data_IF_240435290197
#
_entry.id   IF_240435290197
#
_cell.length_a   1.000
_cell.length_b   1.000
_cell.length_c   1.000
_cell.angle_alpha   90.00
_cell.angle_beta   90.00
_cell.angle_gamma   90.00
#
_symmetry.space_group_name_H-M   'P 1'
#
loop_
_entity.id
_entity.type
_entity.pdbx_description
1 polymer ?
#
# COMPACT_ATOMS: atom_id res chain seq x y z
N UNK A 1 8.83 20.58 28.92
CA UNK A 1 7.51 20.81 27.98
C UNK A 1 8.39 20.24 26.55
N UNK A 2 8.81 18.89 26.68
CA UNK A 2 9.41 18.67 25.41
C UNK A 2 8.96 16.94 26.08
N UNK A 3 8.06 16.20 24.74
CA UNK A 3 8.01 14.91 24.85
C UNK A 3 7.48 14.21 23.64
N UNK A 4 7.85 13.88 22.87
CA UNK A 4 8.11 12.89 22.28
C UNK A 4 7.64 12.74 20.97
N UNK A 5 8.87 13.09 19.70
CA UNK A 5 8.57 12.55 18.71
C UNK A 5 9.50 11.25 18.70
N UNK A 6 8.15 10.63 18.37
CA UNK A 6 7.57 9.25 18.47
C UNK A 6 7.41 9.18 16.36
N UNK A 7 8.89 8.71 16.18
CA UNK A 7 8.88 8.33 14.78
C UNK A 7 8.47 6.71 14.82
N UNK A 8 7.01 6.72 14.69
CA UNK A 8 6.64 4.99 13.95
C UNK A 8 6.75 4.53 12.91
N UNK A 9 7.02 4.04 12.26
CA UNK A 9 6.99 3.41 10.34
C UNK A 9 7.09 4.73 10.09
N UNK A 10 6.27 4.40 8.97
CA UNK A 10 6.63 5.29 7.68
C UNK A 10 5.90 6.54 7.23
N UNK A 11 5.28 7.32 8.58
CA UNK A 11 4.83 7.70 9.06
C UNK A 11 5.73 9.05 9.70
N UNK A 12 5.46 10.67 9.76
CA UNK A 12 5.33 11.83 10.82
C UNK A 12 4.49 11.57 11.93
N UNK A 13 4.36 11.75 12.99
CA UNK A 13 3.45 12.28 14.01
C UNK A 13 3.94 13.31 14.63
N UNK A 14 3.69 14.56 14.25
CA UNK A 14 3.69 15.67 14.89
C UNK A 14 2.40 15.51 16.02
N UNK A 15 3.22 15.45 17.47
CA UNK A 15 2.11 15.71 18.24
C UNK A 15 2.33 17.35 18.79
N UNK A 16 1.93 18.46 18.34
CA UNK A 16 1.18 19.82 18.71
C UNK A 16 0.45 19.73 18.24
N UNK A 17 -0.26 20.72 18.42
CA UNK A 17 -1.61 21.54 18.06
C UNK A 17 -1.88 20.89 16.55
N UNK A 18 -2.01 19.44 16.78
CA UNK A 18 -3.54 18.96 15.75
C UNK A 18 -3.42 18.20 14.99
N UNK A 19 -2.48 17.81 14.66
CA UNK A 19 -2.54 16.90 13.14
C UNK A 19 -1.65 15.57 13.23
N UNK A 20 -2.11 13.91 12.45
CA UNK A 20 -1.35 12.81 12.06
C UNK A 20 -1.62 13.29 10.72
N UNK A 21 -0.65 13.19 10.03
CA UNK A 21 -0.01 13.36 8.84
C UNK A 21 0.22 12.13 8.27
N UNK A 22 -0.40 11.07 7.71
CA UNK A 22 -0.22 9.61 7.19
C UNK A 22 0.29 9.04 8.28
N UNK A 23 0.34 8.48 8.83
CA UNK A 23 0.79 7.80 10.32
C UNK A 23 0.54 6.39 9.99
N UNK A 24 1.60 5.47 10.16
CA UNK A 24 1.38 3.97 9.56
C UNK A 24 1.38 3.58 11.40
N UNK A 25 0.24 3.39 12.05
CA UNK A 25 -0.48 2.96 13.62
C UNK A 25 0.07 1.58 14.06
N UNK A 26 -0.13 0.91 13.00
CA UNK A 26 0.68 -0.88 13.31
C UNK A 26 1.00 -1.28 11.68
N UNK A 27 2.26 -1.40 11.93
CA UNK A 27 3.11 -2.35 10.70
C UNK A 27 2.35 -3.38 10.28
N UNK A 28 1.49 -4.11 11.13
CA UNK A 28 0.99 -4.66 10.20
C UNK A 28 0.06 -4.94 9.55
N UNK A 29 -0.68 -3.86 9.55
CA UNK A 29 -1.71 -3.02 8.60
C UNK A 29 -0.63 -3.13 6.85
N UNK A 30 0.46 -3.02 6.69
CA UNK A 30 1.59 -3.06 5.57
C UNK A 30 2.40 -3.90 5.53
N UNK A 31 2.63 -4.92 6.56
CA UNK A 31 3.37 -6.14 6.00
C UNK A 31 2.77 -7.01 5.56
N UNK A 32 3.62 -7.26 4.01
CA UNK A 32 2.61 -8.50 3.55
C UNK A 32 3.70 -9.52 3.10
N UNK A 33 3.54 -10.76 4.48
CA UNK A 33 4.33 -11.60 5.02
C UNK A 33 3.78 -13.05 4.83
N UNK A 34 3.80 -14.09 4.96
CA UNK A 34 3.17 -15.61 4.58
C UNK A 34 1.88 -15.46 5.86
N UNK A 35 2.48 -14.88 7.19
CA UNK A 35 1.74 -15.45 8.42
C UNK A 35 0.72 -13.84 8.38
N UNK A 36 0.63 -13.21 7.47
CA UNK A 36 -0.27 -11.86 7.92
C UNK A 36 -1.26 -11.40 6.79
N UNK A 37 -2.14 -12.11 7.14
CA UNK A 37 -3.44 -11.50 6.20
C UNK A 37 -3.85 -10.32 5.82
N UNK A 38 -3.88 -9.36 6.97
CA UNK A 38 -4.33 -8.39 6.82
C UNK A 38 -3.90 -7.32 6.10
N UNK A 39 -2.74 -7.33 5.56
CA UNK A 39 -2.54 -6.36 4.27
C UNK A 39 -3.43 -6.84 3.24
N UNK A 40 -3.79 -8.56 2.92
CA UNK A 40 -4.31 -8.60 1.88
C UNK A 40 -5.73 -7.93 1.59
N UNK A 41 -6.57 -8.53 2.88
CA UNK A 41 -7.98 -7.75 2.96
C UNK A 41 -7.86 -6.50 3.17
N UNK A 42 -6.86 -5.66 3.68
CA UNK A 42 -7.06 -4.18 3.63
C UNK A 42 -7.15 -3.85 2.59
N UNK A 43 -6.38 -3.82 1.61
CA UNK A 43 -5.46 -3.48 0.20
C UNK A 43 -7.07 -3.52 -0.38
N UNK A 44 -7.32 -4.81 -0.77
CA UNK A 44 -8.86 -5.26 -1.89
C UNK A 44 -9.21 -4.28 -2.14
N UNK A 45 -10.18 -2.97 -1.42
CA UNK A 45 -10.90 -1.72 -1.92
C UNK A 45 -9.93 -0.81 -2.66
N UNK A 46 -8.53 -0.30 -2.48
CA UNK A 46 -7.38 0.10 -3.19
C UNK A 46 -7.61 -0.15 -4.41
N UNK A 47 -7.05 -1.93 -4.50
CA UNK A 47 -7.27 -2.31 -6.06
C UNK A 47 -8.19 -2.17 -6.65
N UNK A 48 -9.41 -2.57 -5.97
CA UNK A 48 -10.59 -2.37 -7.18
C UNK A 48 -11.00 -0.96 -7.62
N UNK A 49 -10.40 0.34 -7.19
CA UNK A 49 -10.45 1.26 -7.17
C UNK A 49 -9.43 1.74 -7.88
N UNK A 50 -8.45 1.34 -8.26
CA UNK A 50 -7.11 1.69 -9.15
C UNK A 50 -7.80 1.08 -10.09
N UNK A 51 -8.14 -0.70 -10.32
CA UNK A 51 -8.60 -1.10 -11.84
C UNK A 51 -10.06 -0.42 -12.17
N UNK A 52 -10.42 0.27 -11.29
CA UNK A 52 -11.42 1.06 -12.03
C UNK A 52 -11.07 2.14 -12.80
N UNK A 53 -10.84 2.87 -11.96
CA UNK A 53 -9.83 4.05 -12.57
C UNK A 53 -8.99 3.76 -14.45
N UNK A 54 -8.57 3.03 -13.99
CA UNK A 54 -7.40 1.82 -15.01
C UNK A 54 -8.70 1.44 -16.47
N UNK A 55 -9.75 1.27 -15.79
CA UNK A 55 -10.77 0.83 -17.13
C UNK A 55 -10.53 -0.95 -17.14
N UNK A 56 -10.05 -1.46 -16.25
CA UNK A 56 -9.63 -3.08 -16.03
C UNK A 56 -10.69 -4.06 -15.06
N UNK A 57 -11.63 -3.46 -15.03
CA UNK A 57 -13.02 -3.86 -14.12
C UNK A 57 -13.80 -4.28 -15.38
N UNK A 58 -14.60 -5.57 -15.12
CA UNK A 58 -15.60 -6.32 -16.39
C UNK A 58 -16.86 -4.92 -16.40
N UNK A 59 -17.39 -5.02 -17.21
CA UNK A 59 -18.69 -3.94 -17.89
C UNK A 59 -19.33 -3.90 -16.64
N UNK A 60 -19.95 -4.20 -16.04
CA UNK A 60 -21.06 -4.22 -15.12
C UNK A 60 -20.35 -4.15 -13.73
N UNK A 61 -19.51 -4.02 -13.08
CA UNK A 61 -18.63 -2.89 -12.29
C UNK A 61 -17.68 -1.60 -12.63
N UNK A 62 -17.33 -1.63 -13.60
CA UNK A 62 -17.02 -0.69 -14.40
C UNK A 62 -17.80 0.78 -15.05
N UNK A 63 -19.14 0.01 -15.03
CA UNK A 63 -20.38 1.17 -14.95
C UNK A 63 -21.19 1.64 -13.89
N UNK A 64 -20.52 0.98 -12.75
CA UNK A 64 -20.74 1.88 -11.29
C UNK A 64 -19.84 3.15 -10.94
N UNK A 65 -20.27 3.63 -9.64
CA UNK A 65 -19.40 4.72 -8.84
C UNK A 65 -18.22 4.04 -8.22
N UNK A 66 -17.14 4.65 -8.11
CA UNK A 66 -16.18 4.53 -7.55
C UNK A 66 -16.46 3.95 -6.18
N UNK A 67 -17.31 4.94 -5.30
CA UNK A 67 -17.91 4.68 -4.15
C UNK A 67 -18.80 3.13 -4.17
N UNK A 68 -19.13 2.97 -4.59
CA UNK A 68 -19.68 1.48 -5.29
C UNK A 68 -19.21 0.02 -5.28
N UNK A 69 -17.63 0.88 -6.13
CA UNK A 69 -16.90 -0.24 -6.44
C UNK A 69 -15.89 -0.44 -5.23
N UNK A 70 -15.76 0.62 -4.15
CA UNK A 70 -15.33 0.72 -3.13
C UNK A 70 -15.99 -0.22 -2.04
N UNK A 71 -17.18 0.08 -2.23
CA UNK A 71 -18.31 -0.93 -1.02
C UNK A 71 -18.46 -2.35 -1.19
N UNK A 72 -18.49 -2.90 -2.44
CA UNK A 72 -18.50 -4.04 -3.05
C UNK A 72 -17.40 -4.80 -2.64
N UNK A 73 -15.85 -3.74 -2.64
CA UNK A 73 -14.84 -4.90 -2.66
C UNK A 73 -14.50 -4.91 -0.83
N UNK A 74 -14.92 -3.96 -0.20
CA UNK A 74 -14.38 -3.89 0.91
C UNK A 74 -15.59 -4.98 2.18
N UNK A 75 -16.86 -5.52 1.19
CA UNK A 75 -17.71 -6.16 1.80
C UNK A 75 -17.03 -7.36 1.47
N UNK A 76 -16.90 -7.68 0.16
CA UNK A 76 -16.27 -9.00 0.02
C UNK A 76 -14.50 -9.21 0.58
N UNK A 77 -14.16 -8.35 1.22
CA UNK A 77 -12.99 -8.50 1.72
C UNK A 77 -13.48 -8.51 2.79
N UNK A 78 -14.23 -8.23 3.54
CA UNK A 78 -14.52 -8.38 5.52
C UNK A 78 -14.93 -10.22 5.36
N UNK A 79 -15.72 -10.17 4.19
CA UNK A 79 -16.67 -11.39 5.02
C UNK A 79 -15.90 -12.77 3.92
N UNK A 80 -16.37 -13.11 2.80
CA UNK A 80 -15.49 -14.16 2.02
C UNK A 80 -14.14 -14.56 1.71
N UNK A 81 -13.72 -13.33 1.17
CA UNK A 81 -12.00 -13.02 1.22
C UNK A 81 -11.33 -13.56 2.62
N UNK A 82 -11.95 -12.75 3.49
CA UNK A 82 -11.43 -13.15 4.62
C UNK A 82 -11.71 -14.81 5.64
N UNK A 83 -12.81 -15.61 5.12
CA UNK A 83 -12.84 -16.65 5.67
C UNK A 83 -11.98 -17.59 4.84
N UNK A 84 -11.69 -17.61 3.24
CA UNK A 84 -11.08 -17.91 2.54
C UNK A 84 -9.53 -18.23 2.60
N UNK A 85 -9.20 -16.98 3.28
CA UNK A 85 -7.44 -16.97 3.75
C UNK A 85 -7.60 -17.68 5.12
N UNK A 86 -8.32 -17.76 5.96
CA UNK A 86 -8.46 -18.08 7.51
C UNK A 86 -8.54 -19.75 6.96
N UNK A 87 -9.14 -20.32 6.03
CA UNK A 87 -8.99 -21.33 5.67
C UNK A 87 -7.92 -22.17 5.34
N UNK A 88 -7.15 -21.04 4.62
CA UNK A 88 -6.05 -21.80 4.17
C UNK A 88 -6.32 -23.05 3.26
N UNK A 89 -5.28 -24.28 3.43
CA UNK A 89 -4.93 -25.39 2.71
C UNK A 89 -6.64 -26.32 3.27
N UNK A 90 -6.96 -26.11 3.88
CA UNK A 90 -8.41 -26.86 4.31
C UNK A 90 -9.57 -25.44 2.63
N UNK A 91 -9.60 -24.81 2.34
CA UNK A 91 -10.68 -24.37 1.27
C UNK A 91 -10.47 -25.24 0.64
N UNK A 92 -11.83 -25.45 -0.12
CA UNK A 92 -12.17 -26.42 -1.00
C UNK A 92 -11.33 -25.96 -2.71
N UNK A 93 -11.70 -26.93 -3.21
CA UNK A 93 -10.70 -26.33 -4.55
C UNK A 93 -11.65 -25.49 -5.18
N UNK A 94 -13.29 -25.50 -5.26
CA UNK A 94 -14.04 -25.52 -6.10
C UNK A 94 -14.29 -23.42 -5.44
N UNK A 95 -14.24 -23.73 -3.90
CA UNK A 95 -14.31 -22.55 -3.35
C UNK A 95 -13.07 -21.41 -3.78
N UNK A 96 -12.22 -22.13 -3.55
CA UNK A 96 -11.25 -21.35 -4.05
C UNK A 96 -11.13 -20.84 -5.34
N UNK A 97 -11.61 -21.76 -6.33
CA UNK A 97 -12.08 -20.97 -7.74
C UNK A 97 -12.69 -19.45 -7.65
N UNK A 98 -13.76 -19.92 -6.77
CA UNK A 98 -15.00 -18.98 -7.01
C UNK A 98 -14.21 -17.72 -6.31
N UNK A 99 -13.23 -17.56 -5.32
CA UNK A 99 -13.21 -16.81 -4.77
C UNK A 99 -12.02 -15.96 -5.25
N UNK A 100 -11.22 -16.76 -6.49
CA UNK A 100 -10.10 -16.09 -7.17
C UNK A 100 -11.42 -15.40 -8.56
N UNK A 101 -11.70 -16.05 -8.50
CA UNK A 101 -12.62 -15.38 -9.83
C UNK A 101 -13.67 -14.40 -9.45
N UNK A 102 -14.04 -14.37 -8.10
CA UNK A 102 -14.19 -12.97 -7.63
C UNK A 102 -13.30 -11.71 -7.39
N UNK A 103 -12.22 -11.92 -6.72
CA UNK A 103 -10.58 -11.41 -6.54
C UNK A 103 -10.08 -11.16 -8.48
N UNK A 104 -10.39 -11.40 -9.27
CA UNK A 104 -9.97 -11.09 -10.45
C UNK A 104 -11.07 -9.84 -11.18
N UNK A 105 -12.56 -10.46 -10.85
CA UNK A 105 -13.58 -9.27 -11.44
C UNK A 105 -13.16 -7.39 -10.47
N UNK A 106 -12.68 -7.91 -9.17
CA UNK A 106 -12.89 -6.72 -8.41
C UNK A 106 -11.40 -6.20 -8.62
N UNK A 107 -10.09 -6.64 -8.94
CA UNK A 107 -8.86 -6.30 -9.22
C UNK A 107 -8.33 -6.16 -10.28
N UNK A 108 -9.11 -6.68 -11.62
CA UNK A 108 -8.36 -6.45 -12.88
C UNK A 108 -7.61 -7.11 -12.92
N UNK A 109 -7.05 -8.22 -12.10
CA UNK A 109 -5.54 -9.12 -12.60
C UNK A 109 -6.86 -10.51 -12.99
N UNK A 110 -5.89 -11.46 -13.49
CA UNK A 110 -6.55 -12.82 -14.34
C UNK A 110 -6.51 -13.67 -12.97
N UNK A 111 -7.83 -14.30 -12.91
CA UNK A 111 -8.00 -15.36 -11.82
C UNK A 111 -6.86 -16.56 -11.49
N UNK A 112 -6.20 -17.22 -12.88
CA UNK A 112 -5.19 -17.88 -12.80
C UNK A 112 -4.13 -17.21 -11.63
N UNK A 113 -3.74 -15.88 -11.69
CA UNK A 113 -3.13 -15.35 -11.35
C UNK A 113 -3.15 -15.26 -9.89
N UNK A 114 -4.21 -14.97 -9.30
CA UNK A 114 -4.54 -14.76 -7.93
C UNK A 114 -4.42 -16.42 -7.28
N UNK A 115 -4.70 -17.33 -8.09
CA UNK A 115 -4.71 -18.94 -7.92
C UNK A 115 -3.23 -19.10 -7.62
N UNK A 116 -2.26 -19.11 -8.46
CA UNK A 116 -1.06 -18.87 -8.35
C UNK A 116 -0.13 -18.58 -7.37
N UNK A 117 -0.59 -17.54 -6.49
CA UNK A 117 -0.52 -16.45 -5.74
C UNK A 117 -1.06 -17.16 -4.21
N UNK A 118 -1.94 -18.25 -4.23
CA UNK A 118 -2.39 -18.47 -3.32
C UNK A 118 -3.62 -17.63 -2.80
N UNK A 119 -4.22 -16.67 -3.38
CA UNK A 119 -4.87 -16.00 -3.37
C UNK A 119 -4.32 -14.64 -1.85
N UNK A 120 -2.87 -14.51 -2.65
CA UNK A 120 -2.25 -13.09 -2.03
C UNK A 120 -1.38 -13.21 -2.83
N UNK A 121 -2.21 -11.32 -3.26
CA UNK A 121 -1.55 -10.30 -4.23
C UNK A 121 -1.03 -9.65 -3.58
N UNK A 122 0.38 -9.07 -3.13
CA UNK A 122 0.85 -7.71 -2.54
C UNK A 122 0.71 -6.44 -3.25
N UNK A 123 0.89 -5.23 -2.81
CA UNK A 123 0.71 -4.17 -3.43
C UNK A 123 1.83 -3.74 -4.66
N UNK A 124 2.85 -4.39 -4.33
CA UNK A 124 4.19 -4.28 -5.20
C UNK A 124 3.64 -5.21 -6.41
N UNK A 125 3.43 -6.55 -6.39
CA UNK A 125 2.71 -7.45 -7.06
C UNK A 125 1.26 -6.60 -8.16
N UNK A 126 0.83 -6.28 -7.30
CA UNK A 126 -0.59 -5.60 -8.13
C UNK A 126 -0.25 -4.43 -8.66
N UNK A 127 0.41 -3.53 -8.06
CA UNK A 127 0.44 -2.17 -9.34
C UNK A 127 1.78 -2.64 -10.40
N UNK A 128 2.62 -4.03 -10.53
CA UNK A 128 3.29 -4.05 -11.71
C UNK A 128 2.48 -5.08 -12.64
N UNK A 129 1.64 -5.73 -11.91
CA UNK A 129 0.71 -6.37 -13.03
C UNK A 129 -0.36 -5.69 -13.55
N UNK A 130 -0.92 -4.97 -13.05
CA UNK A 130 -2.21 -4.20 -13.55
C UNK A 130 -2.41 -3.62 -15.13
N UNK A 131 -1.43 -3.37 -15.36
CA UNK A 131 -1.09 -2.88 -16.84
C UNK A 131 0.05 -2.97 -17.69
N UNK A 132 0.37 -4.73 -16.92
CA UNK A 132 1.66 -5.26 -17.72
C UNK A 132 1.55 -5.40 -19.12
N UNK A 133 -0.68 -5.48 -19.67
CA UNK A 133 -0.48 -5.85 -21.09
C UNK A 133 0.17 -4.66 -21.96
N UNK A 134 -0.16 -3.39 -21.31
CA UNK A 134 0.45 -2.21 -21.87
C UNK A 134 2.00 -2.10 -21.75
N UNK A 135 2.40 -2.77 -21.25
CA UNK A 135 3.98 -2.13 -20.96
C UNK A 135 4.46 -1.09 -19.85
N UNK A 136 3.42 -1.10 -19.00
CA UNK A 136 3.27 0.02 -18.08
C UNK A 136 3.08 -0.59 -16.45
N UNK A 137 3.80 0.41 -15.30
CA UNK A 137 3.33 -0.28 -13.93
C UNK A 137 2.28 1.43 -13.19
N UNK A 138 1.88 0.68 -12.22
CA UNK A 138 1.01 1.91 -11.65
C UNK A 138 1.59 2.36 -10.41
N UNK A 139 1.33 4.10 -9.84
CA UNK A 139 2.53 4.57 -9.17
C UNK A 139 1.56 3.94 -7.33
N UNK A 140 2.39 3.66 -6.84
CA UNK A 140 1.75 3.35 -5.24
C UNK A 140 1.49 4.54 -4.48
N UNK A 141 1.92 5.53 -4.49
CA UNK A 141 1.95 7.01 -3.70
C UNK A 141 0.33 7.10 -4.32
N UNK A 142 0.61 7.15 -5.73
CA UNK A 142 -0.81 7.63 -6.46
C UNK A 142 -1.14 7.27 -7.69
N UNK A 143 -1.94 5.63 -7.18
CA UNK A 143 -2.57 4.92 -8.29
C UNK A 143 -3.01 5.51 -9.85
N UNK A 144 -3.16 6.84 -9.53
CA UNK A 144 -3.07 7.47 -10.92
C UNK A 144 -1.79 7.86 -11.95
N UNK A 145 -0.78 8.05 -11.84
CA UNK A 145 0.49 7.41 -12.22
C UNK A 145 0.60 6.68 -12.91
N UNK A 146 0.99 6.91 -14.03
CA UNK A 146 1.62 5.53 -14.49
C UNK A 146 2.76 5.74 -15.32
N UNK A 147 4.31 4.40 -15.34
CA UNK A 147 5.42 4.29 -15.89
C UNK A 147 5.28 3.31 -16.65
N UNK A 148 6.87 3.42 -17.76
CA UNK A 148 7.12 2.51 -18.56
C UNK A 148 7.72 1.53 -17.61
N UNK A 149 7.43 0.08 -18.09
CA UNK A 149 7.51 -1.32 -17.65
C UNK A 149 9.56 -1.35 -18.10
N UNK A 150 10.34 -1.24 -17.01
CA UNK A 150 11.65 -1.78 -18.20
C UNK A 150 12.28 -3.52 -17.91
N UNK A 151 11.91 -3.83 -17.01
CA UNK A 151 11.92 -5.55 -17.07
C UNK A 151 10.54 -6.28 -17.31
N UNK A 152 10.20 -6.09 -18.09
CA UNK A 152 9.05 -6.56 -18.74
C UNK A 152 8.96 -8.53 -17.88
N UNK A 153 8.16 -9.33 -16.68
CA UNK A 153 7.82 -10.01 -16.49
C UNK A 153 8.37 -10.16 -15.40
N UNK A 154 9.15 -9.79 -14.28
CA UNK A 154 9.46 -9.38 -13.02
C UNK A 154 8.26 -8.74 -11.89
N UNK A 155 8.26 -9.91 -10.81
CA UNK A 155 7.32 -9.49 -9.67
C UNK A 155 8.14 -8.23 -9.04
N UNK A 156 7.98 -6.89 -9.27
CA UNK A 156 8.28 -5.89 -8.65
C UNK A 156 9.47 -5.35 -8.50
N UNK A 157 9.75 -3.85 -7.94
CA UNK A 157 10.55 -4.12 -7.53
C UNK A 157 11.68 -2.30 -8.58
N UNK A 158 11.05 -2.54 -9.57
CA UNK A 158 11.49 -1.66 -10.89
C UNK A 158 11.67 -0.03 -10.34
N UNK A 159 10.38 0.85 -9.84
CA UNK A 159 10.43 1.36 -9.33
C UNK A 159 8.87 2.35 -9.52
N UNK A 160 8.56 3.55 -8.18
CA UNK A 160 7.09 4.20 -8.10
C UNK A 160 7.11 5.30 -9.62
N UNK A 161 6.58 5.52 -10.39
CA UNK A 161 6.03 6.46 -10.91
C UNK A 161 5.40 7.68 -10.61
N UNK A 162 4.60 7.49 -9.24
CA UNK A 162 4.08 8.64 -8.47
C UNK A 162 5.10 9.29 -7.72
N UNK A 163 6.16 8.62 -7.08
CA UNK A 163 7.29 9.11 -6.16
C UNK A 163 8.41 9.72 -7.43
N UNK A 164 8.95 8.90 -8.87
CA UNK A 164 9.10 9.96 -9.58
C UNK A 164 9.18 11.50 -10.07
N UNK A 165 7.37 11.59 -10.14
CA UNK A 165 6.87 12.57 -11.01
C UNK A 165 6.72 13.81 -9.59
N UNK A 166 7.38 13.25 -8.07
CA UNK A 166 6.91 14.41 -7.35
C UNK A 166 8.51 14.59 -6.24
N UNK A 167 9.44 13.74 -6.52
CA UNK A 167 10.81 13.45 -5.59
C UNK A 167 11.26 14.67 -5.92
N UNK A 168 11.50 15.22 -7.43
CA UNK A 168 12.17 16.15 -8.30
C UNK A 168 12.06 17.28 -7.20
N UNK A 169 10.76 17.97 -7.88
CA UNK A 169 9.95 18.88 -7.06
C UNK A 169 10.01 19.40 -5.65
N UNK A 170 9.59 18.34 -4.68
CA UNK A 170 9.85 18.55 -3.73
C UNK A 170 11.04 18.80 -2.54
N UNK A 171 12.38 17.52 -3.16
CA UNK A 171 13.30 17.89 -2.43
C UNK A 171 14.41 19.01 -2.95
N UNK A 172 13.57 19.95 -3.97
CA UNK A 172 13.94 20.98 -4.35
C UNK A 172 13.75 22.31 -3.50
N UNK A 173 12.04 21.90 -3.75
CA UNK A 173 11.35 22.66 -2.37
C UNK A 173 11.95 22.67 -1.20
N UNK A 174 11.96 21.61 -0.64
CA UNK A 174 12.44 21.44 0.47
C UNK A 174 13.39 21.58 0.92
N UNK A 175 14.45 21.56 -0.08
CA UNK A 175 16.21 22.42 0.15
C UNK A 175 16.15 23.64 0.47
N UNK A 176 15.35 24.33 -0.73
CA UNK A 176 15.31 25.96 -0.88
C UNK A 176 14.69 26.54 0.82
N UNK A 177 13.59 26.12 0.89
CA UNK A 177 12.71 26.15 2.61
C UNK A 177 13.74 25.75 3.40
N UNK A 178 14.29 24.64 3.81
CA UNK A 178 15.12 24.31 4.60
C UNK A 178 16.33 25.23 4.84
N UNK A 179 17.28 25.88 3.78
CA UNK A 179 17.87 26.65 3.77
C UNK A 179 18.02 28.35 3.81
N UNK A 180 17.14 28.53 2.95
CA UNK A 180 17.02 29.71 2.83
C UNK A 180 15.60 30.83 4.17
N UNK A 181 14.56 30.18 4.28
CA UNK A 181 13.83 30.72 5.19
C UNK A 181 14.36 30.02 6.69
N UNK A 182 14.42 28.40 6.95
CA UNK A 182 14.75 28.30 8.24
C UNK A 182 16.53 28.81 8.62
N UNK A 183 17.21 28.87 7.82
CA UNK A 183 18.76 29.13 7.96
C UNK A 183 19.09 27.97 8.39
N UNK A 184 18.91 26.44 8.61
CA UNK A 184 19.40 25.19 8.63
C UNK A 184 20.63 25.28 7.80
N UNK A 185 21.98 25.28 7.88
CA UNK A 185 22.96 25.09 7.24
C UNK A 185 24.02 23.47 7.53
N UNK A 186 23.80 22.58 7.14
CA UNK A 186 24.40 21.15 7.22
C UNK A 186 25.09 20.71 5.71
N UNK A 187 26.19 19.95 5.88
CA UNK A 187 26.94 19.50 4.85
C UNK A 187 25.78 17.67 4.72
N UNK A 188 25.65 17.49 5.36
CA UNK A 188 24.66 15.91 5.70
C UNK A 188 23.48 16.37 4.39
N UNK A 189 23.56 15.46 3.62
CA UNK A 189 22.54 14.99 2.59
C UNK A 189 21.39 15.10 3.11
N UNK A 190 20.12 15.75 2.92
CA UNK A 190 18.60 15.13 3.22
C UNK A 190 18.46 14.19 1.80
N UNK A 191 18.11 12.96 2.27
CA UNK A 191 17.71 11.87 1.48
C UNK A 191 16.02 11.50 0.91
N UNK A 192 15.50 12.85 1.61
CA UNK A 192 14.04 12.67 1.07
C UNK A 192 13.37 11.67 1.59
N UNK A 193 12.49 10.56 0.73
CA UNK A 193 11.63 9.65 1.23
C UNK A 193 12.56 8.56 0.69
N UNK A 194 14.15 8.63 0.34
CA UNK A 194 15.24 7.34 0.29
C UNK A 194 15.31 6.67 1.83
N UNK A 195 15.89 5.76 1.47
CA UNK A 195 16.68 4.87 2.32
C UNK A 195 17.00 4.94 3.39
N UNK A 196 15.75 4.60 4.41
CA UNK A 196 16.41 4.96 6.32
C UNK A 196 16.80 3.83 6.72
N UNK A 197 17.55 2.68 6.25
CA UNK A 197 18.15 1.69 6.21
C UNK A 197 19.18 1.63 6.68
N UNK A 198 19.65 0.94 8.28
CA UNK A 198 18.59 0.14 8.60
C UNK A 198 17.85 0.91 9.97
N UNK A 199 16.83 0.89 10.13
CA UNK A 199 15.73 1.12 10.61
C UNK A 199 15.35 0.27 11.64
N UNK A 200 15.16 0.55 12.78
CA UNK A 200 14.91 -0.55 13.50
C UNK A 200 12.89 -0.19 14.03
N UNK A 201 12.46 -0.76 13.61
CA UNK A 201 10.86 -0.42 13.64
C UNK A 201 10.90 -1.36 14.76
N UNK A 202 10.80 -1.86 15.80
CA UNK A 202 10.46 -3.02 16.84
C UNK A 202 11.40 -3.25 17.99
N UNK A 203 10.83 -4.26 18.70
CA UNK A 203 12.10 -4.88 19.95
C UNK A 203 12.56 -5.84 18.65
N UNK A 204 13.81 -6.11 19.46
CA UNK A 204 14.69 -7.72 18.81
C UNK A 204 13.66 -8.62 18.91
N UNK A 205 12.11 -9.27 19.09
CA UNK A 205 11.71 -9.91 18.76
C UNK A 205 10.81 -10.08 17.60
N UNK A 206 11.32 -9.32 16.62
CA UNK A 206 10.78 -9.13 15.62
C UNK A 206 8.95 -9.23 14.96
N UNK A 207 8.48 -8.37 16.67
CA UNK A 207 6.84 -8.30 16.22
C UNK A 207 6.76 -6.54 15.20
N UNK A 208 5.40 -6.76 14.72
CA UNK A 208 4.99 -5.78 14.39
C UNK A 208 5.25 -4.14 14.57
N UNK A 209 5.67 -3.25 14.53
CA UNK A 209 5.51 -2.13 15.73
C UNK A 209 4.21 -1.51 15.19
N UNK A 210 3.80 -1.47 16.88
CA UNK A 210 2.16 -1.11 16.81
C UNK A 210 2.26 0.49 18.11
N UNK A 211 1.58 1.49 17.45
CA UNK A 211 1.75 2.27 18.55
C UNK A 211 0.35 3.21 18.71
N UNK A 212 -0.91 2.56 17.75
CA UNK A 212 -2.05 2.76 18.21
C UNK A 212 -2.92 2.80 19.59
N UNK A 213 -2.17 2.10 20.47
CA UNK A 213 -2.55 1.77 21.68
C UNK A 213 -1.74 3.51 22.82
N UNK A 214 -0.76 3.13 22.43
CA UNK A 214 -0.14 4.42 22.37
C UNK A 214 -0.62 5.91 22.62
N UNK A 215 -0.68 6.05 21.16
CA UNK A 215 -1.34 7.33 20.61
C UNK A 215 -3.09 6.80 21.49
N UNK A 216 -3.83 6.13 21.23
CA UNK A 216 -4.78 6.04 21.91
C UNK A 216 -4.79 6.58 23.32
N UNK A 217 -3.89 6.38 24.47
CA UNK A 217 -3.75 6.72 25.23
C UNK A 217 -3.09 8.12 25.77
N UNK A 218 -2.22 8.36 24.80
CA UNK A 218 -1.66 10.08 24.55
C UNK A 218 -2.99 11.47 24.44
N UNK A 219 -4.17 10.80 23.67
CA UNK A 219 -5.29 11.47 23.53
C UNK A 219 -6.37 11.58 24.41
N UNK A 220 -6.14 10.94 25.07
CA UNK A 220 -7.30 10.31 26.94
C UNK A 220 -6.51 11.48 27.97
#
# INVERSE_FOLDING_TARGET
>A
MSEALHIAGRGVLVVGAGGLVSPVLSSQTLEFTPQNDVPYIGFLPTYATTAWYHKKLAPDLQAKTVEEVASLAREFAAGDYTVALGKGDQLPAAEKQRVAEQLARLSGLPADYWLQRRLRVSDSLFFTHLLEGEGRLVGRLDSRFTGLRYEPGTDGGEYDPSDEAVSGPLNAAFNDYVRRELKYETDIPYEGLTNVWPWNFGDAGGGFPNTAEDLRRAMT
#
